data_IF_056159254198
#
_entry.id   IF_056159254198
#
_cell.length_a   1.000
_cell.length_b   1.000
_cell.length_c   1.000
_cell.angle_alpha   90.00
_cell.angle_beta   90.00
_cell.angle_gamma   90.00
#
_symmetry.space_group_name_H-M   'P 1'
#
loop_
_entity.id
_entity.type
_entity.pdbx_description
1 polymer ?
#
# COMPACT_ATOMS: atom_id res chain seq x y z
N UNK A 1 22.29 -21.81 33.00
CA UNK A 1 22.09 -21.41 32.06
C UNK A 1 20.49 -21.63 31.20
N UNK A 2 19.90 -22.76 31.54
CA UNK A 2 18.67 -23.33 31.63
C UNK A 2 17.20 -22.33 31.71
N UNK A 3 17.38 -21.65 32.92
CA UNK A 3 16.90 -20.70 33.71
C UNK A 3 16.60 -19.33 32.92
N UNK A 4 17.93 -18.71 32.56
CA UNK A 4 18.43 -17.54 31.65
C UNK A 4 17.39 -17.70 30.19
N UNK A 5 17.70 -18.91 29.68
CA UNK A 5 16.49 -19.09 28.34
C UNK A 5 15.47 -19.36 28.18
N UNK A 6 14.95 -19.97 29.67
CA UNK A 6 13.25 -20.19 29.64
C UNK A 6 12.39 -18.26 29.90
N UNK A 7 13.75 -17.43 30.82
CA UNK A 7 12.93 -16.44 30.94
C UNK A 7 12.76 -15.53 29.80
N UNK A 8 14.02 -15.64 28.60
CA UNK A 8 14.47 -15.08 27.51
C UNK A 8 13.48 -15.37 26.61
N UNK A 9 12.99 -16.77 26.56
CA UNK A 9 12.37 -17.38 26.01
C UNK A 9 10.51 -16.49 26.10
N UNK A 10 10.18 -16.77 28.01
CA UNK A 10 8.94 -16.00 28.17
C UNK A 10 8.72 -14.64 27.93
N UNK A 11 9.93 -13.58 27.76
CA UNK A 11 9.65 -12.39 27.31
C UNK A 11 9.13 -12.30 25.98
N UNK A 12 9.96 -13.03 24.77
CA UNK A 12 9.36 -12.97 23.60
C UNK A 12 8.28 -13.74 23.12
N UNK A 13 7.49 -14.19 24.44
CA UNK A 13 6.14 -13.99 23.86
C UNK A 13 4.89 -13.50 23.98
N UNK A 14 4.89 -12.51 24.27
CA UNK A 14 4.75 -11.42 23.85
C UNK A 14 4.61 -10.59 22.64
N UNK A 15 6.09 -10.72 22.19
CA UNK A 15 6.16 -9.60 21.30
C UNK A 15 6.07 -10.57 19.75
N UNK A 16 6.35 -12.23 20.21
CA UNK A 16 5.78 -12.94 18.85
C UNK A 16 4.25 -12.63 18.61
N UNK A 17 3.28 -12.33 19.61
CA UNK A 17 2.41 -12.81 19.57
C UNK A 17 1.52 -11.23 19.10
N UNK A 18 2.37 -10.37 19.41
CA UNK A 18 1.82 -8.67 18.99
C UNK A 18 2.05 -8.87 17.35
N UNK A 19 3.52 -9.74 17.10
CA UNK A 19 3.77 -9.67 15.57
C UNK A 19 2.61 -10.59 14.93
N UNK A 20 2.13 -11.62 15.78
CA UNK A 20 1.19 -12.38 14.58
C UNK A 20 -0.18 -12.11 14.96
N UNK A 21 -0.68 -11.41 15.90
CA UNK A 21 -1.74 -10.30 15.87
C UNK A 21 -1.40 -8.85 14.93
N UNK A 22 -0.55 -8.20 15.08
CA UNK A 22 -0.38 -7.19 13.81
C UNK A 22 -0.35 -7.78 11.94
N UNK A 23 0.21 -9.33 11.88
CA UNK A 23 -0.12 -9.96 10.46
C UNK A 23 -1.29 -10.51 10.67
N UNK A 24 -2.17 -10.36 11.38
CA UNK A 24 -3.33 -11.38 10.91
C UNK A 24 -4.61 -9.77 10.68
N UNK A 25 -4.25 -8.89 11.36
CA UNK A 25 -5.44 -7.67 11.08
C UNK A 25 -4.76 -6.47 10.46
N UNK A 26 -3.53 -6.71 9.88
CA UNK A 26 -2.75 -5.41 9.18
C UNK A 26 -3.91 -5.51 7.93
N UNK A 27 -4.43 -4.40 7.24
CA UNK A 27 -4.87 -3.95 6.35
C UNK A 27 -5.02 -3.74 5.21
N UNK A 28 -3.69 -4.18 4.61
CA UNK A 28 -2.72 -3.59 3.27
C UNK A 28 -1.94 -4.71 2.71
N UNK A 29 -2.84 -5.84 3.15
CA UNK A 29 -1.98 -7.23 2.55
C UNK A 29 -0.81 -7.31 2.44
N UNK A 30 0.26 -6.75 3.53
CA UNK A 30 1.70 -6.52 3.32
C UNK A 30 2.36 -7.76 3.60
N UNK A 31 1.24 -8.69 3.89
CA UNK A 31 2.45 -10.37 4.51
C UNK A 31 1.91 -11.24 3.35
N UNK A 32 0.43 -11.50 2.68
CA UNK A 32 0.44 -11.51 1.39
C UNK A 32 -0.94 -12.39 1.97
N UNK A 33 -1.19 -12.44 3.49
CA UNK A 33 -2.17 -13.50 3.91
C UNK A 33 -3.50 -13.30 3.77
N UNK A 34 -4.08 -12.01 3.27
CA UNK A 34 -5.55 -11.78 3.07
C UNK A 34 -5.82 -11.21 1.87
N UNK A 35 -5.29 -12.15 0.55
CA UNK A 35 -5.33 -12.17 -1.09
C UNK A 35 -6.60 -11.20 -1.64
N UNK A 36 -7.70 -11.02 -0.70
CA UNK A 36 -8.69 -10.28 -1.10
C UNK A 36 -9.47 -8.73 -0.24
N UNK A 37 -8.51 -8.33 0.21
CA UNK A 37 -8.10 -6.73 1.26
C UNK A 37 -7.93 -5.73 -0.36
N UNK A 38 -9.06 -5.38 -0.70
CA UNK A 38 -9.20 -4.10 -1.51
C UNK A 38 -8.68 -2.92 -0.74
N UNK A 39 -7.24 -3.06 -0.44
CA UNK A 39 -6.49 -1.71 0.01
C UNK A 39 -6.24 -0.23 -1.43
N UNK A 40 -6.48 0.44 -0.95
CA UNK A 40 -6.34 2.21 -2.36
C UNK A 40 -5.35 2.69 -1.20
N UNK A 41 -3.98 1.78 -0.52
CA UNK A 41 -3.02 2.40 0.34
C UNK A 41 -1.78 2.24 -0.96
N UNK A 42 -1.18 3.07 -0.94
CA UNK A 42 -0.36 3.27 -1.85
C UNK A 42 1.14 1.99 -1.55
N UNK A 43 1.08 1.42 0.03
CA UNK A 43 1.85 -0.05 -0.08
C UNK A 43 1.06 -0.93 -0.10
N UNK A 44 -0.07 -0.98 -0.60
CA UNK A 44 -0.46 -2.18 -0.66
C UNK A 44 -0.50 -2.69 -2.47
N UNK A 45 -0.87 -1.57 -3.32
CA UNK A 45 -0.87 -1.56 -4.49
C UNK A 45 0.98 -1.89 -4.99
N UNK A 46 1.57 -1.12 -4.60
CA UNK A 46 3.03 -1.21 -5.08
C UNK A 46 3.37 -2.82 -4.24
N UNK A 47 2.78 -3.51 -3.02
CA UNK A 47 3.83 -4.77 -2.81
C UNK A 47 2.36 -5.67 -3.61
N UNK A 48 1.69 -5.95 -4.19
CA UNK A 48 1.12 -6.01 -5.09
C UNK A 48 1.98 -6.62 -6.44
N UNK A 49 2.04 -5.07 -6.92
CA UNK A 49 2.57 -5.04 -8.19
C UNK A 49 4.05 -5.71 -7.79
N UNK A 50 4.55 -5.72 -7.10
CA UNK A 50 5.84 -6.27 -6.51
C UNK A 50 6.20 -7.66 -6.55
N UNK A 51 4.88 -8.06 -6.23
CA UNK A 51 4.34 -9.57 -6.33
C UNK A 51 4.08 -10.42 -7.66
N UNK A 52 3.35 -9.70 -8.67
CA UNK A 52 2.74 -9.99 -9.44
C UNK A 52 2.99 -8.87 -10.58
N UNK A 53 4.06 -8.40 -10.90
CA UNK A 53 4.69 -7.14 -12.19
C UNK A 53 3.81 -7.34 -13.35
N UNK A 54 2.83 -6.84 -13.64
CA UNK A 54 2.00 -6.80 -15.18
C UNK A 54 2.81 -5.45 -15.68
N UNK A 55 2.35 -5.33 -17.27
CA UNK A 55 2.77 -5.10 -18.43
C UNK A 55 2.57 -3.61 -18.66
N UNK A 56 1.20 -3.42 -17.43
CA UNK A 56 0.01 -1.97 -17.93
C UNK A 56 0.12 -1.59 -16.58
N UNK A 57 0.37 0.03 -16.24
CA UNK A 57 0.05 0.18 -15.19
C UNK A 57 -0.58 1.81 -15.29
N UNK A 58 -1.50 2.52 -14.66
CA UNK A 58 -2.04 3.51 -14.00
C UNK A 58 -1.33 3.92 -13.53
N UNK A 59 -0.53 5.69 -13.55
CA UNK A 59 0.06 5.97 -12.33
C UNK A 59 -0.60 7.36 -12.52
N UNK A 60 -0.62 8.48 -11.04
CA UNK A 60 -1.52 9.41 -11.16
C UNK A 60 -1.90 9.79 -9.41
N UNK A 61 -2.65 10.80 -9.05
CA UNK A 61 -3.15 11.33 -8.22
C UNK A 61 -4.61 10.27 -7.84
N UNK A 62 -5.61 11.38 -6.83
CA UNK A 62 -6.74 10.34 -6.19
C UNK A 62 -8.10 10.46 -7.64
N UNK A 63 -7.73 11.14 -8.59
CA UNK A 63 -9.07 10.94 -9.52
C UNK A 63 -8.52 9.73 -10.37
N UNK A 64 -6.97 9.13 -10.56
CA UNK A 64 -6.71 8.06 -10.88
C UNK A 64 -7.05 6.53 -9.98
N UNK A 65 -6.90 7.22 -8.73
CA UNK A 65 -6.86 5.99 -8.01
C UNK A 65 -7.52 5.49 -7.78
N UNK A 66 -9.14 5.91 -8.35
CA UNK A 66 -10.19 5.07 -8.29
C UNK A 66 -11.09 4.89 -9.35
N UNK A 67 -10.14 4.48 -10.41
CA UNK A 67 -10.91 4.16 -11.58
C UNK A 67 -11.45 2.77 -11.31
N UNK A 68 -12.53 2.50 -12.12
CA UNK A 68 -12.87 1.34 -12.39
C UNK A 68 -12.33 0.64 -13.07
N UNK A 69 -11.50 -0.30 -12.59
CA UNK A 69 -10.66 -1.12 -13.27
C UNK A 69 -11.06 -1.94 -14.27
N UNK A 70 -12.42 -2.82 -13.65
CA UNK A 70 -13.04 -3.75 -14.93
C UNK A 70 -13.76 -3.26 -15.73
N UNK A 71 -14.06 -1.76 -15.99
CA UNK A 71 -14.34 -1.19 -17.09
C UNK A 71 -13.29 -0.52 -17.92
N UNK A 72 -11.87 -0.30 -17.25
CA UNK A 72 -10.34 0.23 -17.93
C UNK A 72 -10.37 -1.18 -18.50
N UNK A 73 -10.33 -2.83 -18.13
CA UNK A 73 -9.50 -3.64 -18.64
C UNK A 73 -10.65 -4.26 -19.60
N UNK A 74 -12.08 -4.22 -19.30
CA UNK A 74 -13.08 -3.94 -20.52
C UNK A 74 -12.89 -3.38 -21.81
N UNK A 75 -12.95 -1.93 -21.51
CA UNK A 75 -12.55 -0.88 -22.86
C UNK A 75 -11.52 -1.25 -23.66
N UNK A 76 -10.29 -1.47 -22.69
CA UNK A 76 -8.60 -1.45 -23.17
C UNK A 76 -8.65 -3.19 -24.03
N UNK A 77 -9.37 -4.16 -23.18
CA UNK A 77 -8.97 -5.62 -23.69
C UNK A 77 -7.64 -6.57 -22.63
N UNK A 78 -7.00 -5.55 -22.00
CA UNK A 78 -6.37 -5.71 -20.82
C UNK A 78 -5.98 -5.99 -19.40
N UNK A 79 -5.22 -6.31 -19.04
CA UNK A 79 -4.99 -6.21 -17.64
C UNK A 79 -4.21 -4.97 -17.04
N UNK A 80 -4.84 -4.04 -16.67
CA UNK A 80 -4.03 -3.50 -15.96
C UNK A 80 -4.02 -2.94 -14.48
N UNK A 81 -2.61 -2.71 -13.69
CA UNK A 81 -2.76 -2.36 -12.61
C UNK A 81 -2.21 -1.16 -12.11
N UNK A 82 -3.46 -0.70 -11.10
CA UNK A 82 -3.45 0.71 -10.86
C UNK A 82 -2.48 1.18 -9.68
N UNK A 83 -1.62 2.11 -9.83
CA UNK A 83 -0.54 2.41 -8.80
C UNK A 83 -0.82 3.63 -8.36
N UNK A 84 -1.38 4.60 -8.78
CA UNK A 84 -1.91 5.76 -8.62
C UNK A 84 -2.89 6.26 -7.25
N UNK A 85 -2.21 6.93 -6.55
CA UNK A 85 -2.61 7.32 -5.05
C UNK A 85 -3.21 8.35 -5.13
N UNK A 86 -3.74 8.58 -3.60
CA UNK A 86 -4.34 10.26 -3.45
C UNK A 86 -3.26 11.39 -3.08
N UNK A 87 -3.54 12.24 -3.83
CA UNK A 87 -2.27 13.58 -3.40
C UNK A 87 -0.99 13.40 -4.07
N UNK A 88 -0.95 12.17 -5.07
CA UNK A 88 0.54 11.98 -5.49
C UNK A 88 1.19 13.58 -6.20
N UNK A 89 2.25 13.97 -5.88
CA UNK A 89 2.52 15.30 -6.09
C UNK A 89 3.24 14.53 -7.88
N UNK A 90 3.59 15.48 -8.89
CA UNK A 90 4.17 15.18 -9.99
C UNK A 90 5.59 14.63 -9.72
N UNK A 91 6.47 15.26 -8.70
CA UNK A 91 7.62 14.38 -8.80
C UNK A 91 7.58 12.70 -8.20
N UNK A 92 6.25 12.70 -7.05
CA UNK A 92 6.19 11.22 -7.09
C UNK A 92 5.60 10.05 -7.79
N UNK A 93 4.97 10.63 -8.81
CA UNK A 93 4.35 10.03 -10.29
C UNK A 93 5.57 9.36 -10.83
N UNK A 94 6.80 10.48 -10.82
CA UNK A 94 8.09 9.99 -11.86
C UNK A 94 9.05 9.24 -10.89
N UNK A 95 8.95 9.49 -9.56
CA UNK A 95 9.57 8.52 -8.85
C UNK A 95 8.82 6.80 -8.89
N UNK A 96 7.54 6.95 -8.74
CA UNK A 96 6.98 5.85 -8.88
C UNK A 96 6.94 5.09 -10.49
N UNK A 97 6.84 5.94 -11.66
CA UNK A 97 7.19 5.44 -12.94
C UNK A 97 8.83 4.94 -13.48
N UNK A 98 9.59 5.15 -12.14
CA UNK A 98 11.41 4.59 -12.23
C UNK A 98 11.06 3.85 -11.49
N UNK A 99 10.93 3.65 -9.98
CA UNK A 99 10.20 2.25 -9.38
C UNK A 99 10.15 0.91 -10.20
N UNK A 100 8.65 1.51 -10.82
CA UNK A 100 7.42 0.54 -11.77
C UNK A 100 9.13 -0.46 -12.46
N UNK A 101 9.87 0.26 -13.34
CA UNK A 101 10.36 -0.09 -14.56
C UNK A 101 11.69 -0.69 -13.75
N UNK A 102 12.04 -0.36 -12.68
CA UNK A 102 13.18 -1.06 -12.14
C UNK A 102 12.40 -2.33 -11.25
N UNK A 103 11.36 -2.73 -11.39
CA UNK A 103 10.48 -3.83 -10.75
C UNK A 103 9.65 -4.61 -11.46
N UNK A 104 9.58 -4.18 -13.35
CA UNK A 104 8.98 -4.94 -14.15
C UNK A 104 9.32 -4.28 -15.19
N UNK A 105 10.17 -5.45 -16.05
CA UNK A 105 11.44 -4.79 -17.16
C UNK A 105 10.39 -5.20 -18.49
N UNK A 106 9.12 -5.84 -17.95
CA UNK A 106 8.42 -6.22 -19.26
C UNK A 106 7.35 -5.35 -19.34
N UNK A 107 7.23 -4.39 -18.39
CA UNK A 107 6.45 -2.77 -18.78
C UNK A 107 6.65 -2.36 -19.72
N UNK A 108 5.21 -2.37 -20.57
CA UNK A 108 4.75 -2.13 -22.22
C UNK A 108 4.17 -0.22 -22.13
N UNK A 109 3.31 -0.49 -21.32
CA UNK A 109 2.35 0.78 -21.43
C UNK A 109 1.79 1.36 -19.88
N UNK A 110 2.17 2.60 -19.93
CA UNK A 110 2.51 3.38 -19.23
C UNK A 110 0.60 4.46 -19.44
N UNK A 111 -0.36 4.55 -18.40
CA UNK A 111 -1.21 5.77 -18.47
C UNK A 111 -0.79 6.34 -17.25
N UNK A 112 0.18 7.56 -17.49
CA UNK A 112 0.65 8.42 -16.66
C UNK A 112 -0.32 9.64 -16.54
N UNK A 113 -1.08 9.92 -15.61
CA UNK A 113 -2.14 10.87 -15.28
C UNK A 113 -1.84 12.31 -14.29
N UNK A 114 -1.79 13.29 -14.68
CA UNK A 114 -1.66 14.69 -13.70
C UNK A 114 -2.40 15.52 -13.86
N UNK A 115 -2.50 16.02 -12.87
CA UNK A 115 -3.61 17.42 -12.47
C UNK A 115 -2.84 18.84 -12.60
N UNK A 116 -3.41 19.92 -12.60
CA UNK A 116 -2.68 21.02 -12.80
C UNK A 116 -2.36 21.54 -11.77
N UNK A 117 -2.93 20.95 -10.75
CA UNK A 117 -1.84 21.07 -9.30
C UNK A 117 -0.89 20.98 -8.88
N UNK A 118 -0.63 19.70 -9.41
CA UNK A 118 0.48 19.01 -9.27
C UNK A 118 1.79 19.61 -9.85
N UNK A 119 1.44 20.41 -11.12
CA UNK A 119 2.94 20.92 -11.69
C UNK A 119 2.78 22.17 -11.06
N UNK A 120 2.13 22.37 -9.91
CA UNK A 120 2.59 23.61 -9.33
C UNK A 120 3.41 23.60 -7.88
N UNK A 121 4.98 24.23 -8.70
CA UNK A 121 6.17 23.94 -8.02
C UNK A 121 5.62 24.06 -6.07
N UNK A 122 4.94 24.26 -5.91
CA UNK A 122 4.68 24.47 -4.29
C UNK A 122 4.26 23.21 -3.91
N UNK A 123 3.74 22.53 -4.77
CA UNK A 123 3.26 20.85 -4.14
C UNK A 123 3.86 20.26 -4.76
N UNK A 124 5.37 19.43 -3.87
CA UNK A 124 6.29 19.10 -4.30
C UNK A 124 6.24 18.27 -2.89
N UNK A 125 5.07 16.81 -3.01
CA UNK A 125 5.47 15.44 -1.72
C UNK A 125 6.36 14.56 -2.06
N UNK A 126 7.04 13.92 -1.28
CA UNK A 126 7.84 12.79 -1.07
C UNK A 126 7.66 11.64 -0.21
N UNK A 127 6.76 10.80 -0.67
CA UNK A 127 6.17 9.55 0.00
C UNK A 127 6.98 8.50 -0.47
N UNK A 128 7.30 8.68 -1.82
CA UNK A 128 8.16 7.43 -2.61
C UNK A 128 9.47 6.58 -1.37
N UNK A 129 10.04 7.47 -0.86
CA UNK A 129 11.27 7.31 -0.20
C UNK A 129 10.91 6.46 1.07
N UNK A 130 9.53 6.86 1.94
CA UNK A 130 9.39 6.15 2.83
C UNK A 130 8.60 4.76 2.61
N UNK A 131 8.03 5.05 1.37
CA UNK A 131 7.25 3.57 0.62
C UNK A 131 8.20 2.85 0.26
N UNK A 132 9.22 2.95 -0.53
CA UNK A 132 10.37 2.38 -0.79
C UNK A 132 11.13 1.12 0.45
N UNK A 133 11.12 2.58 1.27
CA UNK A 133 11.96 1.70 2.67
C UNK A 133 11.13 0.49 3.03
N UNK A 134 9.67 1.10 3.38
CA UNK A 134 8.30 -0.01 3.67
C UNK A 134 8.81 -1.27 3.29
N UNK A 135 8.90 -1.29 1.67
CA UNK A 135 8.15 -2.35 1.10
C UNK A 135 9.67 -2.88 1.31
N UNK A 136 10.79 -3.23 1.60
CA UNK A 136 12.26 -3.70 1.31
C UNK A 136 12.44 -4.17 3.17
N UNK A 137 11.69 -3.47 3.82
CA UNK A 137 12.25 -3.79 5.29
C UNK A 137 10.60 -3.92 6.43
N UNK A 138 10.79 -5.43 6.03
CA UNK A 138 8.90 -5.46 6.86
C UNK A 138 9.57 -4.85 8.49
N UNK A 139 10.44 -4.94 8.95
CA UNK A 139 10.34 -4.04 10.27
C UNK A 139 9.73 -2.83 10.40
N UNK A 140 10.22 -2.03 9.28
CA UNK A 140 9.79 -0.77 9.10
C UNK A 140 8.44 -0.13 9.02
N UNK A 141 7.64 -1.60 8.19
CA UNK A 141 6.32 -1.72 8.46
C UNK A 141 5.91 -2.50 9.76
N UNK A 142 6.37 -2.85 10.16
CA UNK A 142 5.87 -3.45 11.84
C UNK A 142 5.69 -2.36 12.85
N UNK A 143 6.87 -1.26 12.77
CA UNK A 143 6.77 -0.63 13.34
C UNK A 143 6.39 0.79 13.37
N UNK A 144 5.75 1.00 11.97
CA UNK A 144 4.81 2.37 11.71
C UNK A 144 3.71 2.87 12.80
N UNK A 145 3.77 3.82 13.06
CA UNK A 145 2.88 3.81 14.07
C UNK A 145 1.47 4.04 13.27
N UNK A 146 1.47 4.74 12.23
CA UNK A 146 0.34 4.93 11.12
C UNK A 146 0.00 3.35 11.17
N UNK A 147 1.00 2.36 10.36
CA UNK A 147 0.25 1.19 10.12
C UNK A 147 -0.61 0.34 11.33
N UNK A 148 0.20 0.48 12.24
CA UNK A 148 0.12 -0.06 13.85
C UNK A 148 -1.30 0.30 13.92
N UNK A 149 -1.86 1.98 13.94
CA UNK A 149 -3.24 2.63 14.59
C UNK A 149 -3.86 1.89 12.85
N UNK A 150 -3.82 1.53 12.37
CA UNK A 150 -4.91 0.96 10.98
C UNK A 150 -5.22 -0.47 11.43
N UNK A 151 -3.83 -0.97 12.02
CA UNK A 151 -4.39 -3.01 12.27
C UNK A 151 -5.38 -2.58 13.74
N UNK A 152 -5.10 -1.64 14.82
CA UNK A 152 -5.71 -1.62 16.02
C UNK A 152 -7.46 -0.99 15.23
N UNK A 153 -7.14 -0.12 14.36
CA UNK A 153 -9.03 0.20 14.12
C UNK A 153 -9.50 -0.90 13.17
N UNK A 154 -8.65 -1.82 11.96
CA UNK A 154 -9.45 -2.84 11.35
C UNK A 154 -9.65 -4.22 12.59
N UNK A 155 -8.74 -4.49 13.41
CA UNK A 155 -9.02 -4.97 14.65
C UNK A 155 -10.09 -5.02 15.26
N UNK A 156 -10.50 -3.65 15.78
CA UNK A 156 -12.15 -2.85 16.16
C UNK A 156 -13.14 -3.13 15.74
N UNK A 157 -12.58 -2.85 14.33
CA UNK A 157 -14.20 -2.93 13.65
C UNK A 157 -14.40 -4.28 13.25
N UNK A 158 -13.69 -5.12 13.21
CA UNK A 158 -13.93 -6.97 13.01
C UNK A 158 -14.74 -7.43 14.28
N UNK A 159 -14.07 -6.98 15.41
CA UNK A 159 -14.15 -7.42 16.92
C UNK A 159 -15.42 -6.09 17.32
N UNK A 160 -16.57 -5.55 16.74
CA UNK A 160 -17.63 -4.58 16.82
C UNK A 160 -18.58 -4.95 15.53
N UNK A 161 -18.25 -5.55 14.87
CA UNK A 161 -19.19 -5.70 13.35
C UNK A 161 -19.05 -4.26 12.49
N UNK A 162 -18.29 -3.23 13.12
CA UNK A 162 -18.75 -2.32 12.44
C UNK A 162 -17.43 -2.19 10.74
N UNK A 163 -18.95 -2.40 9.90
CA UNK A 163 -17.74 -1.95 8.42
C UNK A 163 -17.98 -0.74 8.45
N UNK A 164 -16.38 0.17 8.36
CA UNK A 164 -16.42 1.46 8.13
C UNK A 164 -17.34 1.43 6.73
N UNK A 165 -17.57 2.31 6.29
CA UNK A 165 -18.36 3.01 5.29
C UNK A 165 -16.56 3.20 4.52
N UNK A 166 -16.31 2.83 3.24
CA UNK A 166 -15.56 3.51 2.47
C UNK A 166 -15.07 5.35 2.88
N UNK A 167 -14.08 5.45 3.22
CA UNK A 167 -14.46 7.29 3.32
C UNK A 167 -14.45 7.88 2.20
N UNK A 168 -16.04 8.04 2.10
CA UNK A 168 -16.23 8.96 1.20
C UNK A 168 -15.95 10.67 1.50
N UNK A 169 -14.34 10.77 0.92
CA UNK A 169 -13.90 12.21 0.87
C UNK A 169 -14.92 13.12 0.68
N UNK A 170 -15.64 13.75 1.25
CA UNK A 170 -16.26 15.08 1.27
C UNK A 170 -15.50 16.20 0.64
N UNK A 171 -14.61 16.31 -0.32
CA UNK A 171 -13.94 17.00 -0.99
C UNK A 171 -14.57 17.90 -1.46
N UNK A 172 -15.01 19.04 -0.61
CA UNK A 172 -15.75 20.48 -0.89
C UNK A 172 -14.79 21.27 -1.21
#
# INVERSE_FOLDING_TARGET
>A
MKHILRNLALLLVPVLAYFCLFAAFEPNNYFGLHPNTDSDAPISRLKDFKREPGNSIIIGDSRFAHFDMELVEQTSGRSWQNLAFGGASLREGIDLLNWALDNSPDLEEVIFGFSFYTINQGYDTDRMSNLEKTLNNPFAYLFNLEYNVNMLTNLRNQITGRVDAPETGDWV
#
